data_IF_389168026600
#
_entry.id   IF_389168026600
#
_cell.length_a   1.000
_cell.length_b   1.000
_cell.length_c   1.000
_cell.angle_alpha   90.00
_cell.angle_beta   90.00
_cell.angle_gamma   90.00
#
_symmetry.space_group_name_H-M   'P 1'
#
loop_
_entity.id
_entity.type
_entity.pdbx_description
1 polymer ?
#
# COMPACT_ATOMS: atom_id res chain seq x y z
N UNK A 1 6.14 9.54 -18.25
CA UNK A 1 6.84 8.74 -17.23
C UNK A 1 5.92 7.15 -17.24
N UNK A 2 6.46 6.02 -17.82
CA UNK A 2 5.47 4.35 -17.78
C UNK A 2 6.33 4.06 -15.71
N UNK A 3 5.11 3.66 -15.52
CA UNK A 3 5.02 3.00 -13.89
C UNK A 3 5.44 1.97 -13.87
N UNK A 4 6.77 2.01 -13.54
CA UNK A 4 7.15 0.48 -12.82
C UNK A 4 6.37 -0.12 -11.98
N UNK A 5 5.93 -1.18 -12.18
CA UNK A 5 4.97 -1.90 -11.76
C UNK A 5 5.37 -2.10 -10.62
N UNK A 6 5.34 -1.92 -9.38
CA UNK A 6 5.26 -2.13 -7.89
C UNK A 6 5.15 -3.51 -8.14
N UNK A 7 5.83 -4.29 -7.48
CA UNK A 7 6.25 -5.82 -7.29
C UNK A 7 5.10 -6.26 -6.41
N UNK A 8 4.09 -7.12 -6.52
CA UNK A 8 3.52 -7.67 -5.67
C UNK A 8 3.58 -7.86 -4.28
N UNK A 9 4.78 -7.77 -3.84
CA UNK A 9 5.24 -7.96 -2.76
C UNK A 9 5.10 -6.33 -1.90
N UNK A 10 6.09 -5.33 -2.77
CA UNK A 10 5.55 -4.25 -1.80
C UNK A 10 3.91 -3.39 -1.83
N UNK A 11 3.43 -4.18 -2.95
CA UNK A 11 1.80 -3.53 -2.77
C UNK A 11 1.14 -4.35 -1.54
N UNK A 12 1.68 -5.62 -0.99
CA UNK A 12 1.11 -6.50 0.41
C UNK A 12 1.84 -5.28 1.51
N UNK A 13 2.98 -5.10 1.23
CA UNK A 13 3.48 -4.39 2.33
C UNK A 13 2.76 -3.05 2.65
N UNK A 14 2.19 -2.09 1.22
CA UNK A 14 1.79 -1.21 1.72
C UNK A 14 0.66 -1.17 2.20
N UNK A 15 -0.40 -2.36 1.92
CA UNK A 15 -1.18 -2.60 2.23
C UNK A 15 -1.34 -2.96 3.79
N UNK A 16 -0.42 -3.83 4.27
CA UNK A 16 0.27 -4.11 5.88
C UNK A 16 0.97 -2.99 6.62
N UNK A 17 1.16 -2.41 5.79
CA UNK A 17 1.41 -0.84 6.89
C UNK A 17 0.62 0.07 7.27
N UNK A 18 -0.52 0.24 6.05
CA UNK A 18 -1.43 0.89 5.92
C UNK A 18 -2.44 0.16 6.97
N UNK A 19 -3.42 -0.99 6.79
CA UNK A 19 -4.00 -1.01 7.22
C UNK A 19 -3.82 -1.83 8.69
N UNK A 20 -2.87 -2.93 8.41
CA UNK A 20 -1.85 -3.49 9.89
C UNK A 20 -1.55 -2.21 10.91
N UNK A 21 -0.96 -1.61 10.79
CA UNK A 21 -0.32 -0.52 11.42
C UNK A 21 -0.84 1.17 11.64
N UNK A 22 -1.60 0.96 10.89
CA UNK A 22 -2.19 2.54 10.76
C UNK A 22 -1.24 3.56 10.14
N UNK A 23 0.20 3.37 9.20
CA UNK A 23 0.88 4.41 8.71
C UNK A 23 0.52 4.95 7.83
N UNK A 24 1.00 6.65 8.40
CA UNK A 24 0.30 7.55 6.88
C UNK A 24 1.20 7.60 6.00
N UNK A 25 1.14 7.98 4.44
CA UNK A 25 1.82 7.59 3.19
C UNK A 25 3.30 8.12 3.43
N UNK A 26 3.15 9.00 3.76
CA UNK A 26 4.90 9.11 3.84
C UNK A 26 5.87 8.62 4.72
N UNK A 27 5.37 7.94 5.56
CA UNK A 27 6.15 6.83 6.63
C UNK A 27 6.14 5.74 5.34
N UNK A 28 5.23 5.22 4.97
CA UNK A 28 4.70 3.86 3.96
C UNK A 28 6.14 4.48 3.19
N UNK A 29 5.95 5.69 2.70
CA UNK A 29 7.28 5.76 1.42
C UNK A 29 8.34 5.57 1.56
N UNK A 30 8.75 6.00 2.98
CA UNK A 30 9.89 5.93 3.41
C UNK A 30 10.83 4.62 3.96
N UNK A 31 9.78 3.86 4.30
CA UNK A 31 10.12 1.85 4.58
C UNK A 31 10.17 1.79 4.01
N UNK A 32 9.60 1.89 2.52
CA UNK A 32 9.25 0.66 1.35
C UNK A 32 10.01 1.29 0.01
N UNK A 33 11.16 2.73 0.00
CA UNK A 33 11.49 3.37 -0.46
C UNK A 33 10.80 3.38 -1.99
N UNK A 34 9.36 4.16 -1.62
CA UNK A 34 8.75 4.48 -2.51
C UNK A 34 7.96 5.60 -2.54
N UNK A 35 7.97 6.53 -3.44
CA UNK A 35 7.03 7.86 -2.96
C UNK A 35 6.44 7.69 -2.65
N UNK A 36 5.40 8.97 -2.12
CA UNK A 36 4.24 8.92 -1.52
C UNK A 36 3.09 9.05 -2.26
N UNK A 37 3.19 9.74 -3.67
CA UNK A 37 2.25 9.90 -4.52
C UNK A 37 2.15 8.25 -5.25
N UNK A 38 2.78 7.18 -4.94
CA UNK A 38 2.41 6.31 -5.75
C UNK A 38 1.78 5.49 -4.48
N UNK A 39 2.39 5.38 -3.09
CA UNK A 39 1.42 4.84 -2.29
C UNK A 39 0.11 5.63 -2.24
N UNK A 40 -0.24 6.47 -2.62
CA UNK A 40 -1.48 7.57 -2.24
C UNK A 40 -2.33 6.67 -3.10
N UNK A 41 -1.46 6.77 -4.72
CA UNK A 41 -2.45 6.10 -5.65
C UNK A 41 -2.89 4.76 -5.75
N UNK A 42 -1.98 3.79 -4.70
CA UNK A 42 -2.19 2.59 -4.65
C UNK A 42 -3.28 2.06 -3.38
N UNK A 43 -3.05 2.96 -2.24
CA UNK A 43 -3.90 3.43 -1.11
C UNK A 43 -5.51 3.71 -1.72
N UNK A 44 -5.45 4.71 -2.78
CA UNK A 44 -6.97 5.00 -3.71
C UNK A 44 -7.27 3.68 -4.17
N UNK A 45 -6.77 3.34 -4.82
CA UNK A 45 -7.17 1.93 -5.70
C UNK A 45 -7.67 0.40 -4.57
N UNK A 46 -6.91 0.49 -3.46
CA UNK A 46 -7.26 -0.19 -2.54
C UNK A 46 -9.00 -0.14 -2.03
N UNK A 47 -9.19 1.44 -1.64
CA UNK A 47 -9.84 1.48 -0.84
C UNK A 47 -10.77 1.33 -1.86
N UNK A 48 -11.11 1.67 -3.42
CA UNK A 48 -12.00 1.66 -4.55
C UNK A 48 -12.49 0.41 -4.59
N UNK A 49 -11.51 -0.81 -4.59
CA UNK A 49 -11.56 -2.45 -4.62
C UNK A 49 -12.41 -2.61 -3.11
N UNK A 50 -12.02 -1.73 -2.21
CA UNK A 50 -12.91 -2.33 -1.24
C UNK A 50 -12.17 -2.78 0.40
N UNK A 51 -11.25 -3.08 -0.12
CA UNK A 51 -9.99 -3.25 0.40
C UNK A 51 -9.95 -2.91 1.97
N UNK A 52 -10.55 -2.99 2.86
CA UNK A 52 -10.68 -2.37 4.45
C UNK A 52 -9.49 -3.39 5.30
N UNK A 53 -9.20 -4.35 5.13
CA UNK A 53 -8.32 -5.34 6.38
C UNK A 53 -7.13 -5.55 5.51
N UNK A 54 -6.15 -5.78 5.93
CA UNK A 54 -4.60 -6.42 5.47
C UNK A 54 -3.93 -6.95 6.31
N UNK A 55 -3.43 -8.27 6.21
CA UNK A 55 -3.39 -9.47 5.71
C UNK A 55 -4.84 -9.87 5.69
N UNK A 56 -5.61 -10.32 4.98
CA UNK A 56 -6.62 -11.08 4.91
C UNK A 56 -6.80 -12.50 5.91
N UNK A 57 -7.70 -12.47 7.31
CA UNK A 57 -7.28 -13.36 7.94
C UNK A 57 -7.38 -14.77 7.10
N UNK A 58 -6.48 -15.68 7.60
CA UNK A 58 -6.19 -17.15 7.03
C UNK A 58 -7.43 -18.07 7.94
N UNK A 59 -8.43 -17.58 7.36
CA UNK A 59 -9.34 -18.79 7.82
C UNK A 59 -9.19 -20.28 6.44
#
# INVERSE_FOLDING_TARGET
MPTVPISMRKLKEILRLKYGVGLSHRQIGRSLAISPSVVSRYANRAAQLGIKQWPLPTG
#
